data_IF_478253271629
#
_entry.id   IF_478253271629
#
_cell.length_a   1.000
_cell.length_b   1.000
_cell.length_c   1.000
_cell.angle_alpha   90.00
_cell.angle_beta   90.00
_cell.angle_gamma   90.00
#
_symmetry.space_group_name_H-M   'P 1'
#
loop_
_entity.id
_entity.type
_entity.pdbx_description
1 polymer ?
#
# COMPACT_ATOMS: atom_id res chain seq x y z
N UNK A 1 -0.33 14.71 -25.84
CA UNK A 1 0.20 16.00 -26.12
C UNK A 1 0.63 16.97 -25.66
N UNK A 2 1.99 17.62 -26.42
CA UNK A 2 2.91 18.60 -26.04
C UNK A 2 2.30 19.76 -25.85
N UNK A 3 1.62 20.64 -25.39
CA UNK A 3 0.80 21.93 -24.97
C UNK A 3 2.11 22.73 -24.91
N UNK A 4 2.50 23.72 -25.78
CA UNK A 4 3.79 24.68 -25.97
C UNK A 4 2.96 25.96 -24.88
N UNK A 5 4.17 26.59 -24.65
CA UNK A 5 3.85 28.00 -23.78
C UNK A 5 4.53 28.67 -24.79
N UNK A 6 4.27 29.77 -24.91
CA UNK A 6 4.72 30.95 -25.46
C UNK A 6 4.88 32.24 -24.72
N UNK A 7 6.16 32.84 -25.03
CA UNK A 7 6.23 34.23 -24.21
C UNK A 7 4.91 35.55 -25.33
N UNK A 8 4.23 35.83 -24.66
CA UNK A 8 3.52 37.14 -25.25
C UNK A 8 3.86 38.37 -24.25
N UNK A 9 3.94 39.22 -25.44
CA UNK A 9 4.03 41.08 -24.80
C UNK A 9 3.10 41.47 -24.77
N UNK A 10 2.43 41.68 -23.87
CA UNK A 10 0.78 43.00 -23.33
C UNK A 10 1.33 44.27 -22.65
N UNK A 11 1.24 45.21 -23.51
CA UNK A 11 2.18 46.08 -23.19
C UNK A 11 3.47 46.13 -22.15
N UNK A 12 3.54 46.84 -21.03
CA UNK A 12 5.02 46.31 -20.79
C UNK A 12 5.18 44.82 -19.65
N UNK A 13 4.11 44.11 -19.50
CA UNK A 13 4.26 42.77 -19.10
C UNK A 13 4.42 41.76 -20.47
N UNK A 14 5.47 40.78 -19.97
CA UNK A 14 5.84 39.86 -20.36
C UNK A 14 5.21 38.44 -19.84
N UNK A 15 3.99 37.58 -20.30
CA UNK A 15 3.61 36.28 -19.89
C UNK A 15 3.49 35.26 -20.55
N UNK A 16 3.70 34.02 -20.08
CA UNK A 16 3.69 33.04 -20.63
C UNK A 16 2.42 32.25 -20.93
N UNK A 17 1.63 32.06 -22.15
CA UNK A 17 0.49 31.71 -22.08
C UNK A 17 0.35 30.92 -23.24
N UNK A 18 -0.29 29.44 -22.82
CA UNK A 18 -0.33 28.31 -23.75
C UNK A 18 -1.06 28.51 -25.27
N UNK A 19 -0.56 27.78 -26.33
CA UNK A 19 -1.17 28.36 -27.51
C UNK A 19 -2.60 28.11 -27.60
N UNK A 20 -3.80 27.24 -26.85
CA UNK A 20 -4.41 27.46 -26.62
C UNK A 20 -5.77 28.23 -26.21
N UNK A 21 -4.50 28.97 -24.92
CA UNK A 21 -5.23 30.83 -24.88
C UNK A 21 -4.94 31.79 -25.78
N UNK A 22 -4.14 31.86 -26.49
CA UNK A 22 -3.36 32.08 -27.84
C UNK A 22 -4.85 32.19 -28.67
N UNK A 23 -4.91 30.99 -29.08
CA UNK A 23 -6.10 30.86 -30.42
C UNK A 23 -7.45 31.10 -29.83
N UNK A 24 -7.79 30.92 -28.68
CA UNK A 24 -9.28 31.00 -27.81
C UNK A 24 -9.17 32.46 -27.99
N UNK A 25 -8.49 33.27 -27.48
CA UNK A 25 -8.75 34.29 -27.40
C UNK A 25 -8.40 35.64 -28.69
N UNK A 26 -8.32 35.04 -29.73
CA UNK A 26 -7.00 35.41 -30.79
C UNK A 26 -6.49 36.74 -30.73
N UNK A 27 -5.25 36.39 -29.87
CA UNK A 27 -4.38 37.43 -29.27
C UNK A 27 -3.42 37.93 -30.36
N UNK A 28 -2.96 37.25 -31.83
CA UNK A 28 -2.31 37.49 -32.66
C UNK A 28 -2.72 38.37 -33.54
N UNK A 29 -4.31 38.57 -33.52
CA UNK A 29 -5.34 39.85 -34.13
C UNK A 29 -5.56 40.42 -33.14
N UNK A 30 -5.80 40.78 -31.84
CA UNK A 30 -6.04 41.76 -31.24
C UNK A 30 -5.35 42.89 -31.09
N UNK A 31 -5.75 44.13 -30.79
CA UNK A 31 -4.76 45.24 -30.50
C UNK A 31 -4.90 45.75 -29.45
N UNK A 32 -6.00 45.60 -28.41
CA UNK A 32 -6.25 46.66 -27.29
C UNK A 32 -6.86 44.66 -26.57
N UNK A 33 -6.88 45.19 -25.52
CA UNK A 33 -7.17 44.29 -24.04
C UNK A 33 -8.10 45.11 -23.52
N UNK A 34 -9.13 45.29 -22.85
CA UNK A 34 -9.48 45.41 -21.57
C UNK A 34 -8.85 44.92 -20.22
N UNK A 35 -8.53 45.71 -19.05
CA UNK A 35 -8.35 44.55 -17.67
C UNK A 35 -9.45 43.52 -17.21
N UNK A 36 -10.70 43.52 -17.54
CA UNK A 36 -11.75 42.31 -17.35
C UNK A 36 -10.90 41.06 -18.49
N UNK A 37 -10.69 41.70 -19.74
CA UNK A 37 -10.09 40.41 -20.60
C UNK A 37 -8.76 39.96 -20.66
N UNK A 38 -8.01 40.85 -19.67
CA UNK A 38 -6.94 40.30 -19.38
C UNK A 38 -7.04 39.03 -18.63
N UNK A 39 -7.92 39.85 -17.20
CA UNK A 39 -7.86 39.11 -16.29
C UNK A 39 -8.26 37.41 -16.69
N UNK A 40 -9.72 37.36 -17.60
CA UNK A 40 -9.89 36.25 -18.41
C UNK A 40 -8.81 35.43 -18.59
N UNK A 41 -8.02 36.15 -19.77
CA UNK A 41 -6.93 35.66 -19.97
C UNK A 41 -6.29 34.94 -19.49
N UNK A 42 -5.74 35.72 -17.93
CA UNK A 42 -5.26 34.89 -17.07
C UNK A 42 -5.33 33.94 -15.96
N UNK A 43 -6.34 33.43 -15.81
CA UNK A 43 -7.37 33.03 -15.22
C UNK A 43 -8.01 32.00 -16.37
N UNK A 44 -7.90 31.98 -17.32
CA UNK A 44 -8.12 31.02 -18.09
C UNK A 44 -6.50 30.10 -18.45
N UNK A 45 -6.05 31.09 -18.42
CA UNK A 45 -4.18 30.43 -18.59
C UNK A 45 -4.17 29.29 -17.37
N UNK A 46 -4.21 30.11 -15.75
CA UNK A 46 -4.20 29.55 -15.15
C UNK A 46 -4.73 27.62 -14.66
N UNK A 47 -6.16 28.27 -15.05
CA UNK A 47 -6.84 26.42 -15.15
C UNK A 47 -6.08 25.93 -16.33
N UNK A 48 -5.63 25.93 -17.47
CA UNK A 48 -4.77 25.15 -18.25
C UNK A 48 -3.33 24.94 -17.86
N UNK A 49 -2.89 25.75 -17.06
CA UNK A 49 -1.56 25.10 -16.38
C UNK A 49 -1.30 24.31 -15.39
N UNK A 50 -3.13 24.05 -14.60
CA UNK A 50 -3.25 22.86 -13.31
C UNK A 50 -3.70 21.81 -13.98
N UNK A 51 -4.57 21.76 -15.61
CA UNK A 51 -5.04 20.69 -15.88
C UNK A 51 -3.75 19.95 -16.51
N UNK A 52 -2.78 20.74 -17.10
CA UNK A 52 -1.37 20.41 -18.19
C UNK A 52 -0.14 19.95 -16.93
N UNK A 53 -0.45 20.37 -15.77
CA UNK A 53 0.48 19.87 -14.53
C UNK A 53 0.12 18.32 -14.02
N UNK A 54 -1.38 18.40 -13.83
CA UNK A 54 -2.08 16.81 -13.11
C UNK A 54 -2.04 16.15 -14.43
N UNK A 55 -2.05 16.48 -15.47
CA UNK A 55 -2.11 15.52 -16.52
C UNK A 55 -1.02 14.83 -16.59
N UNK A 56 0.18 15.49 -16.84
CA UNK A 56 1.77 14.77 -16.78
C UNK A 56 1.74 14.11 -15.20
N UNK A 57 1.18 14.51 -14.37
CA UNK A 57 1.11 13.88 -13.00
C UNK A 57 0.61 12.20 -13.02
N UNK A 58 -0.12 12.31 -13.95
CA UNK A 58 -1.33 11.14 -14.04
C UNK A 58 -0.61 10.20 -15.07
N UNK A 59 0.14 10.56 -15.92
CA UNK A 59 0.36 10.21 -17.23
C UNK A 59 1.59 8.93 -16.45
N UNK A 60 2.56 9.40 -15.50
CA UNK A 60 3.48 9.05 -15.37
C UNK A 60 2.79 7.55 -14.32
N UNK A 61 1.98 7.39 -13.29
CA UNK A 61 1.23 6.27 -12.54
C UNK A 61 -0.42 6.55 -13.14
N UNK A 62 -1.18 5.68 -12.69
CA UNK A 62 -2.42 5.96 -12.42
C UNK A 62 -2.68 6.11 -10.84
N UNK A 63 -3.56 7.28 -10.87
CA UNK A 63 -3.65 8.33 -9.71
C UNK A 63 -5.08 8.44 -9.50
N UNK A 64 -5.29 8.80 -8.01
CA UNK A 64 -6.84 8.74 -7.39
C UNK A 64 -7.19 10.20 -7.62
N UNK A 65 -8.02 10.58 -7.37
CA UNK A 65 -8.76 12.18 -7.77
C UNK A 65 -7.85 12.74 -6.29
N UNK A 66 -8.07 12.26 -5.18
CA UNK A 66 -7.71 12.67 -3.92
C UNK A 66 -6.24 13.12 -3.92
N UNK A 67 -5.50 11.96 -5.16
CA UNK A 67 -4.11 12.22 -4.79
C UNK A 67 -3.96 13.57 -6.03
N UNK A 68 -4.71 13.70 -6.88
CA UNK A 68 -4.44 14.58 -7.90
C UNK A 68 -4.82 16.13 -6.92
N UNK A 69 -5.93 16.21 -6.39
CA UNK A 69 -6.12 17.36 -5.45
C UNK A 69 -4.99 17.55 -4.62
N UNK A 70 -4.50 16.85 -3.61
CA UNK A 70 -3.49 16.76 -2.57
C UNK A 70 -2.01 17.48 -3.89
N UNK A 71 -2.00 17.12 -5.17
CA UNK A 71 -0.74 17.70 -5.75
C UNK A 71 -1.20 18.95 -6.21
N UNK A 72 -2.23 19.36 -6.47
CA UNK A 72 -2.82 21.01 -7.05
C UNK A 72 -3.11 22.05 -5.51
N UNK A 73 -3.47 21.34 -4.75
CA UNK A 73 -3.72 22.29 -3.15
C UNK A 73 -2.50 23.14 -2.56
N UNK A 74 -1.17 22.38 -2.74
CA UNK A 74 -0.10 23.87 -3.13
C UNK A 74 -0.04 24.92 -3.75
N UNK A 75 -1.04 25.07 -4.98
CA UNK A 75 -0.40 25.96 -5.99
C UNK A 75 -1.69 26.54 -6.51
N UNK A 76 -2.68 25.81 -6.25
CA UNK A 76 -4.08 26.39 -6.92
C UNK A 76 -5.37 26.27 -6.01
N UNK A 77 -6.43 27.31 -6.20
CA UNK A 77 -7.33 27.39 -5.51
C UNK A 77 -8.50 26.66 -5.47
N UNK A 78 -9.09 25.97 -4.54
CA UNK A 78 -10.01 24.90 -4.61
C UNK A 78 -10.92 24.44 -5.93
N UNK A 79 -11.54 26.13 -6.34
CA UNK A 79 -12.31 25.84 -7.56
C UNK A 79 -11.35 25.41 -8.67
N UNK A 80 -9.90 25.92 -8.78
CA UNK A 80 -9.37 25.63 -9.67
C UNK A 80 -9.23 23.83 -9.69
N UNK A 81 -9.01 23.49 -8.99
CA UNK A 81 -8.35 21.79 -8.59
C UNK A 81 -9.80 20.76 -9.09
N UNK A 82 -10.97 21.72 -8.23
CA UNK A 82 -12.06 20.67 -8.58
C UNK A 82 -12.86 20.82 -10.05
N UNK A 83 -12.59 21.51 -11.12
CA UNK A 83 -12.29 21.95 -12.30
C UNK A 83 -11.48 20.97 -12.97
N UNK A 84 -10.46 21.50 -12.39
CA UNK A 84 -9.62 19.98 -13.40
C UNK A 84 -9.71 18.96 -13.30
N UNK A 85 -10.17 18.35 -12.06
CA UNK A 85 -10.61 16.94 -11.94
C UNK A 85 -11.52 16.75 -12.69
N UNK A 86 -12.95 17.33 -12.58
CA UNK A 86 -14.07 17.31 -13.26
C UNK A 86 -13.60 17.19 -14.79
N UNK A 87 -12.91 17.87 -15.09
CA UNK A 87 -11.98 17.88 -16.70
C UNK A 87 -11.22 16.16 -16.84
N UNK A 88 -10.50 16.32 -15.84
CA UNK A 88 -9.46 14.83 -16.12
C UNK A 88 -10.78 13.78 -16.13
N UNK A 89 -11.58 13.83 -15.36
CA UNK A 89 -12.82 12.46 -15.19
C UNK A 89 -13.32 12.43 -16.53
N UNK A 90 -13.67 13.56 -17.10
CA UNK A 90 -14.39 13.78 -18.30
C UNK A 90 -14.07 13.59 -19.99
N UNK A 91 -12.42 13.43 -19.67
CA UNK A 91 -11.24 13.18 -20.80
C UNK A 91 -11.08 12.19 -20.60
N UNK A 92 -11.71 11.24 -19.60
CA UNK A 92 -11.31 9.74 -19.53
C UNK A 92 -9.85 9.69 -18.47
N UNK A 93 -8.87 10.29 -18.28
CA UNK A 93 -7.94 10.20 -17.83
C UNK A 93 -8.12 9.68 -15.94
N UNK A 94 -9.33 10.55 -15.68
CA UNK A 94 -9.26 9.71 -13.79
C UNK A 94 -10.39 8.71 -13.80
N UNK A 95 -10.49 7.32 -13.82
CA UNK A 95 -11.27 7.06 -14.08
C UNK A 95 -11.07 5.97 -12.82
N UNK A 96 -11.96 5.68 -11.93
CA UNK A 96 -12.21 5.36 -10.52
C UNK A 96 -12.33 3.14 -10.37
N UNK A 97 -12.76 3.01 -11.71
CA UNK A 97 -13.14 1.60 -12.26
C UNK A 97 -11.88 1.01 -12.22
N UNK A 98 -11.10 1.77 -13.46
CA UNK A 98 -10.03 1.44 -14.19
C UNK A 98 -8.81 1.40 -12.61
N UNK A 99 -8.81 2.14 -12.10
CA UNK A 99 -8.19 2.38 -10.92
C UNK A 99 -7.95 1.47 -9.99
N UNK A 100 -9.42 0.97 -9.53
CA UNK A 100 -9.62 -0.04 -8.39
C UNK A 100 -9.67 -1.49 -9.12
N UNK A 101 -9.57 -1.85 -10.04
CA UNK A 101 -9.24 -2.81 -10.89
C UNK A 101 -7.87 -2.86 -10.61
N UNK A 102 -7.07 -2.39 -11.52
CA UNK A 102 -5.21 -2.42 -11.42
C UNK A 102 -5.28 -2.42 -9.64
N UNK A 103 -5.71 -1.69 -9.10
CA UNK A 103 -5.01 -1.77 -7.81
C UNK A 103 -5.01 -2.79 -7.25
N UNK A 104 -6.29 -3.56 -7.44
CA UNK A 104 -6.72 -5.03 -6.48
C UNK A 104 -5.24 -6.10 -7.26
N UNK A 105 -5.65 -5.80 -8.85
CA UNK A 105 -4.95 -6.96 -9.56
C UNK A 105 -3.63 -6.54 -8.87
N UNK A 106 -2.50 -5.58 -8.63
CA UNK A 106 -1.62 -5.43 -8.09
C UNK A 106 -1.19 -6.22 -6.93
N UNK A 107 -2.28 -5.48 -6.19
CA UNK A 107 -2.13 -6.61 -4.30
C UNK A 107 -2.37 -7.26 -4.54
N UNK A 108 -3.18 -8.62 -5.29
CA UNK A 108 -3.41 -9.81 -5.25
C UNK A 108 -2.21 -10.46 -6.19
N UNK A 109 -1.51 -10.28 -7.03
CA UNK A 109 -0.58 -10.50 -7.64
C UNK A 109 1.02 -10.47 -7.66
N UNK A 110 1.05 -9.08 -6.83
CA UNK A 110 2.45 -8.33 -6.26
C UNK A 110 2.76 -8.35 -5.03
N UNK A 111 1.41 -8.03 -4.32
CA UNK A 111 1.90 -7.39 -2.70
C UNK A 111 1.75 -8.71 -1.98
N UNK A 112 2.22 -8.97 -0.52
CA UNK A 112 1.35 -9.87 0.66
C UNK A 112 0.61 -9.34 1.60
N UNK A 113 -0.25 -7.83 0.97
CA UNK A 113 -1.23 -7.72 1.67
C UNK A 113 -2.93 -8.88 1.54
N UNK A 114 -3.05 -8.44 2.70
CA UNK A 114 -4.71 -9.35 2.80
C UNK A 114 -5.75 -8.61 2.81
N UNK A 115 -7.21 -8.99 2.49
CA UNK A 115 -8.32 -7.81 2.03
C UNK A 115 -8.38 -6.77 3.04
N UNK A 116 -8.46 -7.31 4.34
CA UNK A 116 -8.53 -5.84 5.26
C UNK A 116 -7.48 -5.08 5.40
N UNK A 117 -6.47 -5.45 4.82
CA UNK A 117 -4.99 -4.23 4.62
C UNK A 117 -5.59 -3.55 3.44
N UNK A 118 -5.95 -4.13 1.83
CA UNK A 118 -6.46 -3.25 0.86
C UNK A 118 -7.42 -2.60 1.69
N UNK A 119 -8.33 -2.69 1.99
CA UNK A 119 -9.54 -2.10 2.39
C UNK A 119 -8.84 -0.90 2.82
N UNK A 120 -8.20 -1.21 4.33
CA UNK A 120 -7.68 0.56 4.74
C UNK A 120 -7.00 1.08 3.62
N UNK A 121 -5.95 0.61 2.76
CA UNK A 121 -5.44 1.05 1.79
C UNK A 121 -6.31 2.18 0.80
N UNK A 122 -7.28 1.27 0.69
CA UNK A 122 -8.55 1.85 -0.34
C UNK A 122 -9.02 3.35 0.41
N UNK A 123 -9.73 3.09 1.53
CA UNK A 123 -10.31 4.51 1.81
C UNK A 123 -8.88 5.33 2.44
N UNK A 124 -7.52 4.96 2.36
CA UNK A 124 -6.06 6.13 2.45
C UNK A 124 -6.49 7.06 1.33
N UNK A 125 -6.59 6.36 0.71
CA UNK A 125 -6.23 6.77 -1.12
C UNK A 125 -7.45 7.49 -1.60
N UNK A 126 -8.93 7.66 -0.38
CA UNK A 126 -9.94 8.59 -0.55
C UNK A 126 -11.02 7.68 -1.55
N UNK A 127 -10.83 6.58 -1.17
CA UNK A 127 -12.38 5.97 -1.35
C UNK A 127 -13.62 5.29 -0.73
N UNK A 128 -14.89 5.34 -0.34
CA UNK A 128 -15.27 4.76 0.15
C UNK A 128 -15.78 3.45 -0.12
N UNK A 129 -16.01 3.02 1.30
CA UNK A 129 -16.04 1.70 1.22
C UNK A 129 -17.01 1.05 0.69
N UNK A 130 -18.05 1.70 0.35
CA UNK A 130 -19.19 1.53 -0.33
C UNK A 130 -18.76 1.04 -2.32
N UNK A 131 -17.82 1.91 -2.66
CA UNK A 131 -16.82 1.91 -4.02
C UNK A 131 -16.43 0.69 -4.12
N UNK A 132 -16.07 -0.09 -3.26
CA UNK A 132 -15.10 -1.34 -3.37
C UNK A 132 -15.46 -2.88 -2.65
N UNK A 133 -16.35 -2.34 -1.76
CA UNK A 133 -16.72 -3.99 -1.06
C UNK A 133 -16.83 -4.65 -1.35
N UNK A 134 -17.58 -4.55 -2.75
CA UNK A 134 -18.26 -5.35 -3.30
C UNK A 134 -17.84 -5.96 -4.42
N UNK A 135 -16.34 -5.45 -5.03
CA UNK A 135 -15.68 -5.83 -6.03
C UNK A 135 -14.29 -7.05 -4.76
N UNK A 136 -14.14 -6.52 -3.96
CA UNK A 136 -12.95 -7.25 -2.74
C UNK A 136 -13.92 -8.67 -2.13
N UNK A 137 -15.30 -8.52 -1.69
CA UNK A 137 -16.31 -9.30 -1.25
C UNK A 137 -16.10 -11.03 -2.48
N UNK A 138 -16.16 -10.09 -3.91
CA UNK A 138 -16.99 -11.04 -4.61
C UNK A 138 -15.05 -11.53 -4.78
N UNK A 139 -14.12 -11.79 -4.71
CA UNK A 139 -13.08 -12.25 -4.71
C UNK A 139 -13.11 -13.54 -4.06
N UNK A 140 -12.74 -14.45 -4.36
CA UNK A 140 -13.12 -15.68 -4.45
C UNK A 140 -11.92 -16.51 -2.66
N UNK A 141 -12.19 -16.77 -2.16
CA UNK A 141 -11.00 -16.93 -0.55
C UNK A 141 -10.04 -18.05 -1.06
N UNK A 142 -10.47 -18.51 -1.73
CA UNK A 142 -9.22 -19.67 -2.43
C UNK A 142 -7.86 -18.59 -3.17
N UNK A 143 -8.46 -17.82 -3.37
CA UNK A 143 -7.11 -16.77 -3.67
C UNK A 143 -6.99 -15.86 -2.69
N UNK A 144 -7.38 -15.77 -1.89
CA UNK A 144 -6.85 -15.62 -0.33
C UNK A 144 -6.06 -16.72 0.49
N UNK A 145 -6.67 -17.90 0.42
CA UNK A 145 -6.01 -19.03 1.29
C UNK A 145 -4.66 -19.54 0.39
N UNK A 146 -4.76 -19.41 -0.64
CA UNK A 146 -3.54 -19.90 -1.64
C UNK A 146 -2.41 -19.05 -1.46
N UNK A 147 -2.52 -17.71 -0.99
CA UNK A 147 -1.53 -16.81 -0.68
C UNK A 147 -1.12 -16.87 0.75
N UNK A 148 -1.93 -17.17 1.91
CA UNK A 148 -1.95 -17.37 3.06
C UNK A 148 -1.17 -18.76 3.49
N UNK A 149 -1.61 -19.75 2.56
CA UNK A 149 -0.68 -20.77 2.39
C UNK A 149 0.69 -20.96 1.76
N UNK A 150 1.27 -20.03 1.11
CA UNK A 150 2.34 -19.82 0.67
C UNK A 150 3.50 -19.18 1.57
N UNK A 151 2.59 -17.86 2.27
CA UNK A 151 3.26 -17.38 3.13
C UNK A 151 3.84 -18.23 4.74
N UNK A 152 2.71 -19.01 5.02
CA UNK A 152 2.32 -19.85 5.99
C UNK A 152 3.79 -20.82 6.18
N UNK A 153 3.64 -21.38 4.63
CA UNK A 153 4.89 -22.52 4.06
C UNK A 153 6.41 -22.31 4.53
N UNK A 154 6.35 -20.42 4.21
CA UNK A 154 7.82 -19.96 3.93
C UNK A 154 8.01 -19.49 5.45
N UNK A 155 7.22 -19.34 6.57
CA UNK A 155 7.44 -19.14 7.85
C UNK A 155 7.97 -20.64 8.29
N UNK A 156 7.04 -21.21 8.21
CA UNK A 156 7.77 -22.70 8.82
C UNK A 156 9.15 -23.19 8.47
N UNK A 157 9.58 -22.85 7.16
CA UNK A 157 10.44 -23.34 6.76
C UNK A 157 11.54 -22.48 7.13
N UNK A 158 11.22 -20.66 7.67
CA UNK A 158 12.08 -20.26 7.92
C UNK A 158 12.33 -19.91 9.69
N UNK A 159 11.78 -21.14 9.90
CA UNK A 159 11.64 -20.87 11.31
C UNK A 159 12.66 -22.08 11.85
N UNK A 160 14.02 -21.54 12.84
CA UNK A 160 15.04 -21.81 13.61
C UNK A 160 14.96 -22.08 14.94
N UNK A 161 14.09 -21.52 15.75
CA UNK A 161 14.54 -21.47 17.17
C UNK A 161 13.15 -21.71 17.70
N UNK A 162 11.70 -21.17 17.37
CA UNK A 162 10.77 -21.34 18.55
C UNK A 162 10.51 -23.08 18.01
N UNK A 163 9.87 -23.09 19.14
CA UNK A 163 8.52 -24.72 19.11
C UNK A 163 7.33 -24.08 18.38
N UNK A 164 6.24 -24.91 18.44
CA UNK A 164 4.97 -25.27 17.57
C UNK A 164 4.00 -23.92 18.07
N UNK A 165 3.85 -23.79 19.34
CA UNK A 165 2.76 -22.92 20.24
C UNK A 165 3.65 -21.30 19.97
N UNK A 166 4.64 -21.12 19.92
CA UNK A 166 5.30 -20.02 19.80
C UNK A 166 5.46 -19.40 18.02
N UNK A 167 5.50 -20.55 17.63
CA UNK A 167 5.59 -19.98 16.31
C UNK A 167 4.18 -19.99 15.37
N UNK A 168 3.18 -20.16 15.87
CA UNK A 168 1.90 -20.33 15.79
C UNK A 168 1.39 -18.92 15.82
N UNK A 169 1.31 -18.52 17.59
CA UNK A 169 1.35 -17.26 18.03
C UNK A 169 1.95 -16.38 17.05
N UNK A 170 3.48 -16.04 16.31
CA UNK A 170 3.74 -15.60 15.48
C UNK A 170 3.58 -15.40 14.40
N UNK A 171 2.79 -16.45 13.81
CA UNK A 171 2.61 -16.54 12.76
C UNK A 171 0.81 -15.81 12.45
N UNK A 172 -0.19 -15.86 13.48
CA UNK A 172 -0.97 -15.89 13.60
C UNK A 172 -0.92 -14.08 13.42
N UNK A 173 -0.12 -13.52 14.49
CA UNK A 173 0.15 -12.18 14.54
C UNK A 173 0.48 -11.34 13.51
N UNK A 174 1.43 -11.66 12.91
CA UNK A 174 2.14 -11.24 11.42
C UNK A 174 1.24 -10.93 10.19
N UNK A 175 0.56 -12.80 9.98
CA UNK A 175 -0.50 -12.43 8.82
C UNK A 175 -1.47 -11.57 9.30
N UNK A 176 -2.12 -11.46 10.51
CA UNK A 176 -2.96 -10.26 10.90
C UNK A 176 -3.14 -9.32 11.01
N UNK A 177 -1.75 -8.53 10.59
CA UNK A 177 -0.91 -7.31 10.66
C UNK A 177 -0.63 -6.75 9.32
N UNK A 178 -0.64 -7.92 8.31
CA UNK A 178 -0.83 -8.07 7.16
C UNK A 178 -2.16 -7.89 6.51
N UNK A 179 -3.41 -8.34 7.16
CA UNK A 179 -4.46 -8.11 7.19
C UNK A 179 -5.40 -9.08 6.07
N UNK A 180 -5.23 -10.17 6.60
CA UNK A 180 -5.90 -11.78 6.24
C UNK A 180 -6.77 -12.07 7.60
N UNK A 181 -7.67 -12.77 7.16
CA UNK A 181 -8.62 -12.96 8.67
C UNK A 181 -8.23 -14.33 9.37
N UNK A 182 -8.29 -13.92 10.78
CA UNK A 182 -7.82 -15.24 11.60
C UNK A 182 -8.00 -16.58 11.37
N UNK A 183 -9.65 -16.87 10.70
CA UNK A 183 -9.95 -18.18 10.57
C UNK A 183 -8.48 -18.97 9.09
N UNK A 184 -8.72 -18.07 8.20
CA UNK A 184 -7.49 -18.23 6.97
C UNK A 184 -6.49 -19.02 7.62
N UNK A 185 -6.20 -18.33 8.26
CA UNK A 185 -4.39 -18.05 9.02
C UNK A 185 -4.28 -19.62 9.59
N UNK A 186 -5.68 -19.90 10.24
CA UNK A 186 -5.57 -20.93 11.85
C UNK A 186 -6.02 -22.44 10.49
N UNK A 187 -6.86 -22.43 9.82
CA UNK A 187 -7.14 -23.40 8.61
C UNK A 187 -5.78 -23.79 7.99
N UNK A 188 -5.35 -22.91 7.44
CA UNK A 188 -3.80 -23.06 7.04
C UNK A 188 -2.80 -23.72 7.94
N UNK A 189 -2.88 -22.92 9.19
CA UNK A 189 -1.84 -23.55 10.03
C UNK A 189 -2.51 -25.25 10.34
N UNK A 190 -3.19 -25.33 10.52
CA UNK A 190 -3.35 -26.66 11.07
C UNK A 190 -3.30 -27.82 9.59
N UNK A 191 -3.56 -27.14 8.72
CA UNK A 191 -3.23 -28.17 7.31
C UNK A 191 -1.67 -28.19 7.69
N UNK A 192 -0.70 -27.45 8.03
CA UNK A 192 0.81 -27.11 7.30
C UNK A 192 1.51 -27.90 8.68
N UNK A 193 1.15 -27.87 10.01
CA UNK A 193 1.59 -27.30 11.51
C UNK A 193 2.10 -29.23 11.42
N UNK A 194 2.60 -30.44 11.24
CA UNK A 194 2.57 -31.64 11.44
C UNK A 194 3.69 -31.84 12.73
N UNK A 195 4.25 -30.73 13.37
CA UNK A 195 5.30 -30.77 13.79
C UNK A 195 6.61 -29.94 13.82
N UNK A 196 7.52 -29.43 14.90
CA UNK A 196 8.32 -29.13 14.78
C UNK A 196 10.17 -29.78 14.55
N UNK A 197 10.42 -30.16 13.37
CA UNK A 197 12.03 -30.53 13.25
C UNK A 197 12.60 -30.66 15.00
N UNK A 198 12.87 -32.23 15.09
CA UNK A 198 13.53 -32.54 16.29
C UNK A 198 14.57 -31.67 16.39
N UNK A 199 15.27 -31.03 15.92
CA UNK A 199 16.67 -30.86 15.62
C UNK A 199 16.68 -29.14 16.09
N UNK A 200 15.63 -28.70 16.11
CA UNK A 200 15.28 -27.46 16.77
C UNK A 200 15.39 -27.28 17.72
N UNK A 201 14.74 -28.02 18.25
CA UNK A 201 14.72 -28.36 19.86
C UNK A 201 16.28 -28.54 20.36
N UNK A 202 16.96 -28.97 19.91
CA UNK A 202 18.21 -30.15 20.11
C UNK A 202 19.30 -28.53 20.16
N UNK A 203 18.98 -28.11 18.80
CA UNK A 203 19.89 -26.91 18.89
C UNK A 203 20.11 -25.36 20.01
N UNK A 204 18.14 -25.53 20.23
CA UNK A 204 17.99 -24.42 20.67
C UNK A 204 18.20 -24.59 22.50
N UNK A 205 18.21 -26.27 23.00
CA UNK A 205 18.71 -26.84 24.07
C UNK A 205 20.29 -26.68 24.56
N UNK A 206 20.98 -26.60 23.55
CA UNK A 206 22.59 -26.90 23.84
C UNK A 206 22.99 -25.15 23.56
N UNK A 207 22.01 -24.25 22.96
CA UNK A 207 22.86 -22.61 22.98
C UNK A 207 22.22 -22.23 24.48
N UNK A 208 20.74 -22.84 24.82
CA UNK A 208 20.33 -22.48 26.29
C UNK A 208 21.26 -22.91 27.06
N UNK A 209 21.48 -24.11 27.43
CA UNK A 209 22.59 -24.74 28.26
C UNK A 209 23.89 -24.15 28.45
N UNK A 210 24.69 -23.73 27.08
CA UNK A 210 26.02 -23.28 27.16
C UNK A 210 26.05 -21.52 27.81
N UNK A 211 24.53 -21.04 27.99
CA UNK A 211 24.87 -19.88 28.29
C UNK A 211 24.53 -19.77 29.41
N UNK A 212 23.45 -20.88 30.09
CA UNK A 212 22.98 -20.94 31.49
C UNK A 212 23.74 -21.25 32.35
N UNK A 213 24.30 -22.49 31.74
CA UNK A 213 25.86 -23.02 32.80
C UNK A 213 27.18 -22.28 32.86
N UNK A 214 27.11 -20.95 32.63
CA UNK A 214 28.11 -20.10 33.39
C UNK A 214 27.56 -19.85 34.70
N UNK A 215 26.11 -19.59 34.73
CA UNK A 215 25.63 -18.96 36.12
C UNK A 215 24.65 -19.86 37.18
N UNK A 216 24.38 -21.21 36.69
CA UNK A 216 23.53 -22.00 37.63
C UNK A 216 23.99 -23.41 37.14
N UNK A 217 24.02 -24.55 38.07
CA UNK A 217 24.53 -25.75 37.84
C UNK A 217 23.22 -26.63 38.81
N UNK A 218 23.59 -27.89 38.07
CA UNK A 218 22.34 -29.22 38.96
C UNK A 218 21.18 -28.56 38.53
N UNK A 219 20.37 -29.06 39.40
CA UNK A 219 19.14 -29.14 39.37
C UNK A 219 18.22 -27.95 38.73
N UNK A 220 19.28 -26.21 39.53
CA UNK A 220 18.66 -25.34 39.03
C UNK A 220 18.77 -25.13 37.39
N UNK A 221 19.88 -25.48 36.75
CA UNK A 221 20.55 -24.61 35.59
C UNK A 221 19.47 -25.85 34.41
N UNK A 222 19.11 -27.49 35.01
CA UNK A 222 18.08 -27.48 34.39
C UNK A 222 16.84 -27.34 34.45
N UNK A 223 16.65 -26.55 35.24
CA UNK A 223 14.64 -25.92 35.68
C UNK A 223 14.83 -24.77 34.55
N UNK A 224 16.10 -24.08 35.04
CA UNK A 224 16.11 -22.63 34.09
C UNK A 224 15.82 -23.16 32.04
N UNK A 225 16.95 -23.85 32.29
CA UNK A 225 16.90 -24.26 30.54
C UNK A 225 15.29 -24.60 30.48
N UNK A 226 14.91 -25.44 31.16
CA UNK A 226 13.38 -25.88 30.81
C UNK A 226 12.53 -24.51 30.62
N UNK A 227 12.33 -23.69 31.51
CA UNK A 227 11.76 -22.71 31.40
C UNK A 227 11.98 -21.84 30.52
N UNK A 228 12.96 -21.61 29.74
CA UNK A 228 13.55 -21.22 28.71
C UNK A 228 12.91 -21.62 27.31
N UNK A 229 13.02 -22.87 27.16
CA UNK A 229 12.58 -23.82 26.08
C UNK A 229 11.27 -23.59 25.89
N UNK A 230 10.29 -23.60 27.25
CA UNK A 230 9.05 -23.21 27.26
C UNK A 230 8.55 -21.61 26.95
N UNK A 231 9.35 -20.55 26.86
CA UNK A 231 9.37 -19.62 26.59
C UNK A 231 9.01 -19.26 25.05
N UNK A 232 9.83 -20.19 24.36
CA UNK A 232 10.26 -20.46 22.94
C UNK A 232 9.58 -20.88 22.26
N UNK A 233 8.12 -21.97 22.93
CA UNK A 233 7.26 -22.28 22.76
C UNK A 233 6.94 -23.83 22.59
N UNK A 234 8.42 -24.68 23.09
CA UNK A 234 8.15 -25.91 22.51
C UNK A 234 7.32 -26.67 24.06
N UNK A 235 7.12 -27.29 23.46
CA UNK A 235 5.97 -28.64 24.53
C UNK A 235 6.89 -29.21 25.77
N UNK A 236 6.03 -29.39 27.09
CA UNK A 236 6.61 -30.40 28.08
C UNK A 236 7.59 -31.65 27.10
N UNK A 237 6.38 -32.36 26.52
CA UNK A 237 6.83 -33.93 26.14
C UNK A 237 8.03 -33.94 25.19
N UNK A 238 8.28 -32.39 24.25
CA UNK A 238 9.16 -31.88 23.35
C UNK A 238 10.21 -32.18 24.38
N UNK A 239 10.64 -30.93 25.28
CA UNK A 239 11.14 -30.86 26.38
C UNK A 239 11.63 -32.56 27.18
N UNK A 240 11.14 -33.07 27.45
CA UNK A 240 11.25 -34.35 28.07
C UNK A 240 11.83 -35.54 27.33
N UNK A 241 12.04 -35.19 26.07
CA UNK A 241 12.45 -36.22 24.94
C UNK A 241 13.94 -35.81 24.46
N UNK A 242 14.08 -35.15 25.42
CA UNK A 242 15.71 -34.37 24.46
C UNK A 242 16.80 -35.24 25.48
N UNK A 243 17.47 -36.01 24.52
CA UNK A 243 18.76 -36.87 25.67
C UNK A 243 19.85 -36.73 25.22
#
# INVERSE_FOLDING_TARGET
MKSNKYKVQIDDLEIKLYDDVIVKYQLLRKKELSDEEFQEIVDYNDRLEAYYKALRYITNRLRTEKEVFCYLDKIYSKSVINETIDRLKTDGYLNKEIYLKSYLSDQINLSNNGPERIKKDLIKLGYKEEEFREIIDNIKDDVWLEKVNHLVKKKIKSNHSYGIYKLKDKIIYELGNMGYYKWMIEETLDNNLEGVDSKIIEKEYQKIYNKLSKKYEGSELSYQVRIKLLQKGFSNSEIDNIK
#
